data_IF_217365741749
#
_entry.id   IF_217365741749
#
_cell.length_a   1.000
_cell.length_b   1.000
_cell.length_c   1.000
_cell.angle_alpha   90.00
_cell.angle_beta   90.00
_cell.angle_gamma   90.00
#
_symmetry.space_group_name_H-M   'P 1'
#
loop_
_entity.id
_entity.type
_entity.pdbx_description
1 polymer ?
#
# COMPACT_ATOMS: atom_id res chain seq x y z
N UNK A 1 13.59 -25.19 -6.14
CA UNK A 1 12.21 -25.67 -6.48
C UNK A 1 10.66 -24.97 -6.82
N UNK A 2 11.15 -24.26 -5.55
CA UNK A 2 9.82 -22.71 -5.55
C UNK A 2 9.82 -21.86 -6.45
N UNK A 3 10.86 -21.45 -7.55
CA UNK A 3 10.87 -20.67 -8.10
C UNK A 3 10.09 -20.88 -10.13
N UNK A 4 10.27 -22.45 -10.00
CA UNK A 4 9.26 -22.56 -10.97
C UNK A 4 8.00 -23.03 -10.85
N UNK A 5 7.51 -22.98 -9.93
CA UNK A 5 6.13 -23.46 -9.37
C UNK A 5 5.08 -21.93 -9.72
N UNK A 6 5.57 -20.80 -9.26
CA UNK A 6 5.73 -19.45 -9.67
C UNK A 6 5.25 -19.04 -10.76
N UNK A 7 6.15 -19.49 -11.77
CA UNK A 7 5.86 -19.15 -13.40
C UNK A 7 4.57 -19.74 -13.99
N UNK A 8 4.03 -20.55 -13.23
CA UNK A 8 2.68 -21.89 -13.75
C UNK A 8 1.75 -21.54 -13.50
N UNK A 9 1.73 -20.28 -12.30
CA UNK A 9 0.27 -20.07 -11.83
C UNK A 9 0.16 -18.67 -11.47
N UNK A 10 0.80 -17.77 -12.67
CA UNK A 10 0.50 -16.15 -12.64
C UNK A 10 -0.80 -16.06 -12.75
N UNK A 11 -1.66 -15.11 -12.89
CA UNK A 11 -3.24 -14.66 -12.84
C UNK A 11 -2.85 -14.33 -14.44
N UNK A 12 -3.79 -14.81 -15.49
CA UNK A 12 -4.18 -14.35 -16.71
C UNK A 12 -3.86 -12.68 -16.88
N UNK A 13 -3.34 -12.20 -17.49
CA UNK A 13 -3.30 -10.69 -17.82
C UNK A 13 -4.61 -9.98 -18.41
N UNK A 14 -5.76 -10.76 -18.70
CA UNK A 14 -6.99 -10.40 -18.90
C UNK A 14 -7.91 -11.29 -17.85
N UNK A 15 -7.42 -11.17 -16.89
CA UNK A 15 -8.15 -11.39 -15.55
C UNK A 15 -8.14 -10.11 -15.05
N UNK A 16 -9.54 -9.78 -14.83
CA UNK A 16 -10.09 -8.33 -14.24
C UNK A 16 -10.30 -8.24 -12.72
N UNK A 17 -9.89 -9.38 -11.75
CA UNK A 17 -10.33 -9.58 -10.42
C UNK A 17 -8.84 -9.03 -9.57
N UNK A 18 -9.53 -7.84 -8.82
CA UNK A 18 -8.37 -7.31 -7.95
C UNK A 18 -7.21 -8.14 -7.44
N UNK A 19 -7.53 -9.39 -7.38
CA UNK A 19 -6.31 -10.33 -7.07
C UNK A 19 -5.32 -10.57 -8.12
N UNK A 20 -5.76 -10.59 -8.81
CA UNK A 20 -5.19 -10.60 -10.64
C UNK A 20 -4.55 -9.49 -10.88
N UNK A 21 -5.52 -8.07 -10.65
CA UNK A 21 -4.56 -6.92 -11.06
C UNK A 21 -3.61 -6.50 -9.69
N UNK A 22 -4.26 -6.88 -8.80
CA UNK A 22 -2.89 -6.47 -7.48
C UNK A 22 -1.13 -7.00 -7.89
N UNK A 23 -1.68 -8.48 -8.16
CA UNK A 23 -0.32 -9.32 -8.39
C UNK A 23 0.72 -8.58 -9.42
N UNK A 24 -0.16 -7.98 -10.43
CA UNK A 24 0.83 -7.09 -11.83
C UNK A 24 1.15 -5.70 -11.50
N UNK A 25 0.17 -5.01 -10.17
CA UNK A 25 0.94 -3.96 -9.47
C UNK A 25 1.78 -3.78 -8.49
N UNK A 26 1.78 -4.79 -7.68
CA UNK A 26 3.18 -5.49 -6.79
C UNK A 26 3.99 -5.54 -7.35
N UNK A 27 4.16 -6.43 -8.97
CA UNK A 27 5.48 -6.96 -9.11
C UNK A 27 5.70 -5.19 -10.34
N UNK A 28 5.16 -4.45 -10.47
CA UNK A 28 5.73 -3.20 -10.92
C UNK A 28 6.02 -2.37 -9.54
N UNK A 29 5.20 -1.93 -9.18
CA UNK A 29 6.11 -1.84 -7.65
C UNK A 29 7.17 -2.06 -7.40
N UNK A 30 7.37 -3.51 -6.88
CA UNK A 30 8.77 -4.12 -6.50
C UNK A 30 9.97 -3.59 -7.90
N UNK A 31 9.46 -3.55 -8.93
CA UNK A 31 10.49 -3.22 -10.36
C UNK A 31 11.16 -1.52 -10.08
N UNK A 32 10.40 -1.02 -9.34
CA UNK A 32 10.78 0.41 -9.28
C UNK A 32 11.57 0.81 -7.77
N UNK A 33 11.13 -0.22 -7.24
CA UNK A 33 11.94 -0.15 -5.96
C UNK A 33 13.44 -1.02 -5.94
N UNK A 34 13.18 -2.00 -6.54
CA UNK A 34 14.51 -2.17 -7.00
C UNK A 34 15.38 -1.78 -7.76
N UNK A 35 15.06 -0.82 -9.19
CA UNK A 35 15.52 0.18 -9.74
C UNK A 35 16.00 1.38 -8.95
N UNK A 36 15.47 1.92 -8.01
CA UNK A 36 15.51 2.74 -6.73
C UNK A 36 16.94 2.07 -5.81
N UNK A 37 17.00 0.85 -5.58
CA UNK A 37 18.06 -0.13 -5.02
C UNK A 37 19.42 0.16 -5.73
N UNK A 38 19.27 0.12 -6.74
CA UNK A 38 20.30 -0.43 -7.19
C UNK A 38 21.17 0.65 -7.82
N UNK A 39 21.30 2.26 -7.55
CA UNK A 39 22.46 2.58 -8.31
C UNK A 39 22.40 3.80 -6.80
N UNK A 40 23.19 4.91 -7.19
CA UNK A 40 23.37 5.84 -5.78
C UNK A 40 22.74 6.82 -6.30
N UNK A 41 21.33 7.58 -5.98
CA UNK A 41 20.48 8.49 -6.05
C UNK A 41 21.22 9.80 -5.97
N UNK A 42 22.59 9.89 -5.56
CA UNK A 42 23.04 10.93 -5.33
C UNK A 42 24.12 11.68 -6.52
N UNK A 43 24.44 10.70 -7.19
CA UNK A 43 24.70 10.96 -8.91
C UNK A 43 23.86 10.92 -9.51
N UNK A 44 22.77 10.83 -9.75
CA UNK A 44 21.65 10.90 -10.88
C UNK A 44 20.85 11.17 -10.19
N UNK A 45 20.63 12.62 -9.52
CA UNK A 45 19.42 12.74 -8.48
C UNK A 45 18.22 12.93 -9.28
N UNK A 46 18.38 13.55 -10.95
CA UNK A 46 17.34 13.95 -12.40
C UNK A 46 15.90 12.24 -12.08
N UNK A 47 17.15 11.05 -12.25
CA UNK A 47 16.55 9.59 -12.28
C UNK A 47 15.97 9.57 -10.85
N UNK A 48 16.57 9.89 -9.65
CA UNK A 48 16.12 9.43 -8.62
C UNK A 48 14.38 9.94 -8.49
N UNK A 49 14.80 11.52 -8.75
CA UNK A 49 13.10 11.64 -8.61
C UNK A 49 12.08 11.51 -9.80
N UNK A 50 12.56 10.54 -10.78
CA UNK A 50 11.90 10.14 -11.84
C UNK A 50 11.15 9.09 -11.30
N UNK A 51 12.13 8.30 -10.57
CA UNK A 51 11.90 6.90 -10.14
C UNK A 51 10.99 6.78 -8.65
N UNK A 52 11.32 7.98 -7.70
CA UNK A 52 10.21 8.22 -6.59
C UNK A 52 8.95 8.56 -6.77
N UNK A 53 8.77 9.51 -8.17
CA UNK A 53 7.60 9.78 -8.64
C UNK A 53 6.39 8.73 -8.98
N UNK A 54 7.49 7.55 -10.35
CA UNK A 54 6.88 6.00 -10.30
C UNK A 54 6.44 5.14 -9.32
N UNK A 55 7.54 5.30 -7.94
CA UNK A 55 7.17 4.39 -7.08
C UNK A 55 5.67 4.74 -6.21
N UNK A 56 5.73 6.30 -6.10
CA UNK A 56 4.19 7.26 -5.60
C UNK A 56 3.08 6.40 -6.25
N UNK A 57 3.15 6.85 -7.42
CA UNK A 57 2.06 6.20 -8.66
C UNK A 57 1.83 4.82 -8.61
N UNK A 58 2.94 3.93 -8.03
CA UNK A 58 3.24 2.83 -8.31
C UNK A 58 1.73 2.06 -6.69
N UNK A 59 2.46 3.15 -5.67
CA UNK A 59 1.38 2.96 -4.13
C UNK A 59 0.53 2.70 -4.37
N UNK A 60 0.07 4.29 -4.63
CA UNK A 60 -1.50 4.64 -5.27
C UNK A 60 -2.00 3.73 -5.61
N UNK A 61 -1.75 3.32 -6.68
CA UNK A 61 -2.16 2.31 -8.11
C UNK A 61 -2.59 0.98 -7.35
N UNK A 62 -1.55 0.42 -6.43
CA UNK A 62 -1.49 -0.60 -5.07
C UNK A 62 -3.02 -0.63 -4.09
N UNK A 63 -2.53 1.10 -3.39
CA UNK A 63 -3.83 1.08 -2.54
C UNK A 63 -5.39 1.27 -2.91
N UNK A 64 -5.50 1.56 -4.25
CA UNK A 64 -6.64 1.71 -4.75
C UNK A 64 -7.24 0.43 -5.19
N UNK A 65 -6.11 -0.81 -5.43
CA UNK A 65 -6.45 -2.20 -5.41
C UNK A 65 -6.89 -2.71 -4.54
N UNK A 66 -6.27 -2.33 -3.48
CA UNK A 66 -6.43 -2.91 -2.16
C UNK A 66 -8.32 -2.52 -1.70
N UNK A 67 -8.23 -1.04 -2.04
CA UNK A 67 -9.35 -0.83 -1.51
C UNK A 67 -10.77 -1.17 -2.41
N UNK A 68 -10.25 -1.50 -3.63
CA UNK A 68 -11.60 -2.52 -4.52
C UNK A 68 -11.61 -3.81 -3.66
N UNK A 69 -10.76 -4.51 -3.11
CA UNK A 69 -10.48 -6.07 -2.65
C UNK A 69 -11.39 -5.26 -0.89
N UNK A 70 -11.25 -4.63 -0.33
CA UNK A 70 -12.11 -4.20 0.75
C UNK A 70 -13.27 -3.88 0.58
N UNK A 71 -13.88 -3.36 -0.61
CA UNK A 71 -15.18 -3.50 -1.06
C UNK A 71 -15.89 -4.51 -1.49
N UNK A 72 -15.58 -5.27 -1.64
CA UNK A 72 -15.95 -6.49 -1.80
C UNK A 72 -16.24 -7.60 -0.65
N UNK A 73 -15.30 -7.38 0.03
CA UNK A 73 -14.79 -8.07 1.38
C UNK A 73 -16.23 -7.58 2.08
N UNK A 74 -15.83 -6.56 2.18
CA UNK A 74 -16.81 -5.63 3.58
C UNK A 74 -17.87 -4.71 2.79
N UNK A 75 -19.21 -4.88 1.78
CA UNK A 75 -19.36 -4.48 1.16
C UNK A 75 -20.22 -3.28 1.85
N UNK A 76 -20.50 -3.64 3.54
CA UNK A 76 -21.15 -2.68 4.36
C UNK A 76 -20.34 -2.00 4.57
N UNK A 77 -20.71 -0.13 4.50
CA UNK A 77 -19.68 0.42 5.26
C UNK A 77 -19.51 0.79 6.89
N UNK A 78 -20.32 0.37 7.27
CA UNK A 78 -20.05 -0.15 9.39
C UNK A 78 -19.15 -1.11 9.53
N UNK A 79 -18.77 -1.98 8.41
CA UNK A 79 -17.80 -3.08 8.64
C UNK A 79 -16.17 -2.60 8.03
N UNK A 80 -16.74 -1.55 7.83
CA UNK A 80 -15.36 -0.92 7.64
C UNK A 80 -15.04 -0.02 8.94
N UNK A 81 -13.50 0.74 8.89
CA UNK A 81 -13.03 1.70 9.71
C UNK A 81 -13.60 2.74 9.50
N UNK A 82 -13.85 3.32 10.38
CA UNK A 82 -14.52 4.69 10.69
C UNK A 82 -13.77 6.05 9.82
N UNK A 83 -14.22 6.89 8.71
CA UNK A 83 -13.50 7.75 8.22
C UNK A 83 -14.65 9.02 8.63
N UNK A 84 -15.14 9.34 9.26
CA UNK A 84 -16.31 10.88 9.45
C UNK A 84 -15.14 11.74 9.94
N UNK A 85 -13.99 11.44 9.84
CA UNK A 85 -13.02 12.87 10.40
C UNK A 85 -12.95 13.15 9.19
N UNK A 86 -13.01 12.98 8.19
CA UNK A 86 -12.73 13.96 6.93
C UNK A 86 -13.67 14.60 6.41
N UNK A 87 -14.70 14.76 7.04
CA UNK A 87 -15.33 15.93 6.80
C UNK A 87 -14.94 17.50 7.42
N UNK A 88 -14.01 16.77 8.13
CA UNK A 88 -13.15 18.08 8.82
C UNK A 88 -12.08 18.52 8.00
N UNK A 89 -11.92 18.27 6.69
CA UNK A 89 -10.54 18.43 5.81
C UNK A 89 -11.28 18.97 4.83
N UNK A 90 -10.61 19.60 4.03
CA UNK A 90 -11.24 20.25 2.78
C UNK A 90 -11.40 19.20 1.23
N UNK A 91 -12.24 19.20 0.84
CA UNK A 91 -12.62 17.99 -0.19
C UNK A 91 -11.21 17.64 -1.38
N UNK A 92 -10.54 18.79 -1.77
CA UNK A 92 -9.56 19.19 -2.56
C UNK A 92 -8.03 18.43 -1.71
N UNK A 93 -8.19 18.22 -0.43
CA UNK A 93 -7.20 17.10 0.44
C UNK A 93 -7.42 15.45 -0.34
N UNK A 94 -8.91 15.45 0.12
CA UNK A 94 -9.18 13.95 0.52
C UNK A 94 -9.29 13.43 -0.73
N UNK A 95 -9.37 13.75 -1.94
CA UNK A 95 -9.92 13.14 -3.19
C UNK A 95 -8.67 12.82 -4.29
N UNK A 96 -7.05 13.27 -3.76
CA UNK A 96 -6.41 13.57 -4.95
C UNK A 96 -5.00 12.90 -4.09
N UNK A 97 -5.20 11.28 -4.15
CA UNK A 97 -3.34 10.76 -4.27
C UNK A 97 -3.36 10.41 -2.91
N UNK A 98 -4.28 11.31 -1.95
CA UNK A 98 -3.62 10.97 -0.03
C UNK A 98 -3.42 9.72 0.01
N UNK A 99 -4.30 8.53 -0.17
CA UNK A 99 -3.72 6.90 0.42
C UNK A 99 -2.24 7.03 -0.16
N UNK A 100 -1.64 7.20 -1.03
CA UNK A 100 -0.32 6.96 -1.50
C UNK A 100 0.64 7.69 -0.68
N UNK A 101 0.27 8.90 -0.61
CA UNK A 101 1.02 10.52 0.19
C UNK A 101 1.02 9.64 1.41
N UNK A 102 0.10 9.17 2.17
CA UNK A 102 0.31 8.93 3.87
C UNK A 102 0.74 7.07 3.88
N UNK A 103 1.16 6.22 2.93
CA UNK A 103 1.41 5.21 2.47
C UNK A 103 3.26 5.91 2.53
N UNK A 104 3.48 6.80 1.76
CA UNK A 104 4.77 7.38 1.34
C UNK A 104 5.33 8.09 2.61
N UNK A 105 4.59 8.83 3.58
CA UNK A 105 5.04 9.54 4.51
C UNK A 105 5.18 8.66 5.91
N UNK A 106 4.54 7.62 5.89
CA UNK A 106 4.26 6.09 6.47
C UNK A 106 6.10 6.33 6.62
N UNK A 107 6.53 5.75 5.26
CA UNK A 107 7.63 4.95 4.78
C UNK A 107 8.67 5.97 5.89
N UNK A 108 8.57 7.20 5.19
CA UNK A 108 9.97 8.52 5.30
C UNK A 108 9.99 8.58 7.06
N UNK A 109 8.90 8.11 7.68
CA UNK A 109 8.73 8.41 9.54
C UNK A 109 9.65 6.87 9.91
N UNK A 110 9.12 6.03 9.24
CA UNK A 110 9.69 4.69 9.79
C UNK A 110 11.20 4.57 9.31
N UNK A 111 11.38 5.40 8.03
CA UNK A 111 12.98 5.47 8.21
C UNK A 111 13.66 6.46 8.88
N UNK A 112 13.18 7.20 9.31
CA UNK A 112 13.63 8.06 10.62
C UNK A 112 13.27 9.53 9.96
N UNK A 113 12.57 9.79 8.99
CA UNK A 113 12.93 11.50 8.56
C UNK A 113 11.97 12.14 9.63
N UNK A 114 11.75 13.03 9.63
CA UNK A 114 10.60 13.95 10.55
C UNK A 114 9.75 14.77 9.63
N UNK A 115 8.86 15.68 10.22
CA UNK A 115 8.04 16.38 9.67
C UNK A 115 8.79 17.60 10.14
N UNK A 116 9.15 18.76 8.82
CA UNK A 116 9.45 20.04 9.05
C UNK A 116 8.94 20.59 10.21
N UNK A 117 10.08 21.19 11.41
CA UNK A 117 9.30 22.07 12.02
C UNK A 117 8.29 21.22 13.02
N UNK A 118 7.69 19.74 13.30
CA UNK A 118 7.26 18.95 13.75
C UNK A 118 7.37 17.85 14.16
N UNK A 119 9.16 18.03 14.99
CA UNK A 119 9.48 16.26 15.44
C UNK A 119 9.19 15.87 16.49
N UNK A 120 8.48 16.92 17.42
CA UNK A 120 7.72 15.78 18.34
C UNK A 120 6.63 15.16 17.88
N UNK A 121 5.62 15.57 17.19
CA UNK A 121 4.16 15.12 16.31
C UNK A 121 5.16 13.58 15.55
N UNK A 122 6.02 14.28 15.13
CA UNK A 122 6.91 12.86 13.81
C UNK A 122 7.41 11.44 15.31
N UNK A 123 7.96 12.16 16.36
CA UNK A 123 8.24 11.00 16.78
C UNK A 123 6.72 10.28 17.98
N UNK A 124 5.89 11.27 17.87
CA UNK A 124 4.84 10.57 18.65
C UNK A 124 3.95 9.60 17.14
N UNK A 125 4.25 9.96 16.40
CA UNK A 125 3.52 9.15 14.54
C UNK A 125 4.07 8.01 14.38
N UNK A 126 5.30 8.09 14.89
CA UNK A 126 6.04 6.87 14.37
C UNK A 126 5.99 5.47 14.62
N UNK A 127 5.57 5.20 15.48
CA UNK A 127 5.06 3.76 16.10
C UNK A 127 4.00 3.33 15.47
N UNK A 128 3.05 4.63 14.61
CA UNK A 128 1.70 4.34 14.01
C UNK A 128 2.13 3.64 12.52
N UNK A 129 3.12 4.75 12.50
CA UNK A 129 3.92 4.37 11.08
C UNK A 129 4.53 3.16 10.77
N UNK A 130 5.32 2.24 11.47
CA UNK A 130 5.97 1.44 11.44
C UNK A 130 5.02 0.68 11.69
N UNK A 131 3.86 0.00 12.27
CA UNK A 131 3.20 -0.60 12.65
C UNK A 131 1.76 -1.05 11.06
N UNK A 132 1.73 0.02 10.58
CA UNK A 132 1.25 0.61 9.25
C UNK A 132 2.18 0.15 7.87
N UNK A 133 3.69 0.25 8.10
CA UNK A 133 4.05 -0.05 7.20
C UNK A 133 4.60 -1.95 7.23
N UNK A 134 4.79 -2.26 8.59
CA UNK A 134 5.05 -3.50 8.37
C UNK A 134 4.21 -4.62 8.62
N UNK A 135 2.68 -3.82 8.30
CA UNK A 135 1.47 -4.42 8.52
C UNK A 135 1.14 -4.45 6.20
N UNK A 136 1.34 -3.76 6.18
CA UNK A 136 0.89 -3.26 5.27
C UNK A 136 2.05 -4.42 3.60
N UNK A 137 3.05 -4.56 4.23
CA UNK A 137 4.10 -5.49 3.82
C UNK A 137 3.60 -6.92 4.01
N UNK A 138 3.13 -7.33 4.79
CA UNK A 138 2.95 -8.19 5.63
C UNK A 138 1.34 -8.93 4.93
N UNK A 139 0.52 -7.78 4.53
CA UNK A 139 -0.77 -8.01 3.16
C UNK A 139 -0.35 -8.02 2.29
N UNK A 140 0.76 -7.55 1.33
CA UNK A 140 1.31 -7.72 0.18
C UNK A 140 1.99 -9.13 -0.24
N UNK A 141 2.47 -9.64 0.84
CA UNK A 141 3.15 -11.04 0.65
C UNK A 141 1.55 -11.96 0.36
N UNK A 142 0.37 -12.19 1.22
CA UNK A 142 -0.57 -12.82 1.43
C UNK A 142 -1.34 -12.73 0.33
N UNK A 143 -1.52 -11.43 -0.25
CA UNK A 143 -2.51 -11.19 -1.31
C UNK A 143 -1.60 -11.42 -2.95
N UNK A 144 0.02 -11.59 -2.80
CA UNK A 144 0.51 -11.97 -3.65
C UNK A 144 0.23 -13.67 -3.45
N UNK A 145 0.54 -13.70 -2.58
CA UNK A 145 0.33 -15.55 -2.94
C UNK A 145 -0.70 -16.22 -3.15
N UNK A 146 -1.95 -15.14 -2.55
CA UNK A 146 -3.32 -15.75 -2.74
C UNK A 146 -3.40 -15.72 -4.46
N UNK A 147 -3.36 -14.33 -4.94
CA UNK A 147 -3.47 -13.94 -6.43
C UNK A 147 -2.83 -15.37 -7.14
N UNK A 148 -1.62 -16.31 -6.93
CA UNK A 148 -0.97 -17.23 -7.55
C UNK A 148 -2.01 -18.33 -6.91
N UNK A 149 -2.48 -18.43 -6.53
CA UNK A 149 -3.30 -19.60 -6.00
C UNK A 149 -4.67 -19.56 -6.56
N UNK A 150 -5.48 -18.84 -6.26
CA UNK A 150 -6.80 -18.13 -6.34
C UNK A 150 -7.14 -17.19 -6.86
N UNK A 151 -7.34 -16.26 -7.86
CA UNK A 151 -7.55 -14.90 -7.75
C UNK A 151 -8.63 -14.78 -7.49
N UNK A 152 -10.01 -15.45 -7.37
CA UNK A 152 -11.49 -15.06 -7.45
C UNK A 152 -11.64 -15.37 -5.84
N UNK A 153 -11.13 -15.55 -4.70
CA UNK A 153 -11.50 -16.14 -3.52
C UNK A 153 -10.90 -15.57 -2.35
N UNK A 154 -10.94 -15.07 -1.81
CA UNK A 154 -10.84 -14.48 -0.11
C UNK A 154 -11.00 -15.07 1.09
N UNK A 155 -9.86 -15.73 1.72
CA UNK A 155 -9.67 -16.85 2.55
C UNK A 155 -9.80 -15.90 3.55
N UNK A 156 -10.30 -16.71 4.81
CA UNK A 156 -10.86 -15.51 5.71
C UNK A 156 -9.37 -14.89 6.61
N UNK A 157 -8.03 -15.93 6.98
CA UNK A 157 -6.57 -14.51 6.67
C UNK A 157 -7.08 -13.71 6.32
N UNK A 158 -6.88 -13.50 4.73
CA UNK A 158 -6.93 -12.63 4.41
C UNK A 158 -7.52 -11.06 4.81
N UNK A 159 -9.57 -11.54 5.25
CA UNK A 159 -10.12 -10.95 5.16
C UNK A 159 -9.52 -10.13 6.60
N UNK A 160 -9.15 -11.01 7.68
CA UNK A 160 -8.83 -10.71 8.65
C UNK A 160 -7.60 -9.58 8.66
N UNK A 161 -6.67 -9.41 7.94
CA UNK A 161 -5.94 -9.36 7.41
C UNK A 161 -6.04 -7.89 6.70
N UNK A 162 -7.09 -7.73 5.80
CA UNK A 162 -7.43 -6.81 5.18
C UNK A 162 -8.13 -5.83 5.98
N UNK A 163 -9.01 -6.13 6.83
CA UNK A 163 -9.58 -5.29 8.53
C UNK A 163 -8.89 -4.93 9.43
N UNK A 164 -7.32 -5.58 9.47
CA UNK A 164 -6.56 -4.64 10.41
C UNK A 164 -5.73 -3.49 9.68
N UNK A 165 -5.58 -4.12 8.37
CA UNK A 165 -4.81 -2.80 7.29
C UNK A 165 -6.07 -1.37 7.36
N UNK A 166 -7.34 -2.11 7.08
CA UNK A 166 -8.23 -0.97 7.28
C UNK A 166 -8.28 -0.30 8.56
N UNK A 167 -7.76 -0.82 9.47
CA UNK A 167 -7.49 0.37 11.13
C UNK A 167 -7.01 0.71 11.43
N UNK A 168 -5.44 0.41 10.78
CA UNK A 168 -4.23 0.62 11.14
C UNK A 168 -4.26 2.20 10.06
N UNK A 169 -4.85 1.97 9.00
CA UNK A 169 -4.55 2.80 8.07
C UNK A 169 -5.56 3.89 8.06
N UNK A 170 -6.70 3.95 9.06
CA UNK A 170 -8.02 4.68 9.34
C UNK A 170 -7.04 5.99 10.48
N UNK A 171 -6.21 4.93 11.44
CA UNK A 171 -5.43 5.61 12.63
C UNK A 171 -4.72 6.30 12.16
N UNK A 172 -3.67 5.89 10.93
CA UNK A 172 -2.46 6.67 11.18
C UNK A 172 -3.11 8.29 9.84
N UNK A 173 -4.31 8.13 9.22
CA UNK A 173 -4.92 9.22 8.68
C UNK A 173 -4.90 9.68 9.24
N UNK A 174 -5.68 9.68 10.62
CA UNK A 174 -6.46 10.84 11.52
C UNK A 174 -5.21 11.61 12.33
N UNK A 175 -3.97 11.09 12.12
CA UNK A 175 -3.25 11.72 13.28
C UNK A 175 -2.37 12.99 12.13
#
# INVERSE_FOLDING_TARGET
>A
MQSLRKLVRKPRVDDWSPLAKFYYADEALNAVANELDSFDGRRDPERCNQLVTKLRQAQDRLLHIISEMMVIVFPREADRACRDYRVKFPEEIVHDNLPGQLWFGAECLTAGSNIIDHEAESEAIRPMARALTKHLDSLRDLLKDQSLRDPTQYSDKIKSSLKLFDHLFAEFELK
#
